data_IF_900505747658
#
_entry.id   IF_900505747658
#
_cell.length_a   1.000
_cell.length_b   1.000
_cell.length_c   1.000
_cell.angle_alpha   90.00
_cell.angle_beta   90.00
_cell.angle_gamma   90.00
#
_symmetry.space_group_name_H-M   'P 1'
#
loop_
_entity.id
_entity.type
_entity.pdbx_description
1 polymer ?
#
# COMPACT_ATOMS: atom_id res chain seq x y z
N UNK A 1 8.77 -32.35 7.55
CA UNK A 1 8.97 -31.55 5.90
C UNK A 1 8.04 -30.51 6.36
N UNK A 2 8.60 -29.07 6.36
CA UNK A 2 6.88 -28.12 6.33
C UNK A 2 5.96 -28.05 5.14
N UNK A 3 4.77 -27.81 5.24
CA UNK A 3 3.56 -27.79 4.30
C UNK A 3 4.37 -26.86 3.44
N UNK A 4 4.97 -25.64 3.42
CA UNK A 4 5.37 -24.95 2.57
C UNK A 4 6.24 -24.01 2.88
N UNK A 5 7.46 -23.86 1.92
CA UNK A 5 8.62 -22.67 2.42
C UNK A 5 8.54 -21.62 2.61
N UNK A 6 7.68 -20.76 2.15
CA UNK A 6 7.31 -19.66 2.38
C UNK A 6 5.78 -19.69 3.13
N UNK A 7 5.29 -18.59 3.88
CA UNK A 7 4.04 -18.42 4.15
C UNK A 7 3.96 -16.81 3.93
N UNK A 8 3.18 -16.11 3.25
CA UNK A 8 2.92 -14.67 3.06
C UNK A 8 1.78 -14.41 3.76
N UNK A 9 1.75 -13.79 5.23
CA UNK A 9 0.45 -13.66 5.75
C UNK A 9 -0.24 -11.73 5.60
N UNK A 10 -1.19 -11.78 4.68
CA UNK A 10 -1.50 -10.46 4.12
C UNK A 10 -0.84 -10.54 2.60
N UNK A 11 -2.15 -9.67 1.36
CA UNK A 11 -1.68 -9.73 0.43
C UNK A 11 -1.73 -8.32 -0.27
N UNK A 12 -1.77 -7.61 0.45
CA UNK A 12 -1.98 -5.98 0.23
C UNK A 12 -0.13 -5.67 -0.17
N UNK A 13 0.21 -4.40 -0.04
CA UNK A 13 1.69 -4.11 -1.27
C UNK A 13 2.96 -4.52 -1.03
N UNK A 14 3.13 -4.66 0.30
CA UNK A 14 4.10 -6.10 1.04
C UNK A 14 3.79 -7.01 0.43
N UNK A 15 2.80 -7.86 0.80
CA UNK A 15 3.08 -9.53 0.85
C UNK A 15 2.94 -9.81 -0.55
N UNK A 16 1.80 -8.81 -1.38
CA UNK A 16 1.72 -9.03 -2.33
C UNK A 16 3.02 -9.20 -3.85
N UNK A 17 3.62 -7.66 -3.54
CA UNK A 17 4.82 -7.27 -4.35
C UNK A 17 5.90 -8.71 -4.20
N UNK A 18 6.48 -9.43 -2.88
CA UNK A 18 6.67 -10.16 -2.15
C UNK A 18 6.36 -11.24 -3.37
N UNK A 19 5.04 -11.76 -3.15
CA UNK A 19 5.04 -13.10 -3.92
C UNK A 19 4.89 -13.25 -5.16
N UNK A 20 5.42 -11.99 -5.83
CA UNK A 20 5.38 -11.82 -7.01
C UNK A 20 6.86 -11.99 -7.15
N UNK A 21 7.58 -11.68 -6.64
CA UNK A 21 9.14 -11.95 -6.85
C UNK A 21 9.72 -12.98 -6.67
N UNK A 22 8.76 -13.84 -5.49
CA UNK A 22 9.53 -15.40 -5.13
C UNK A 22 8.66 -16.14 -5.71
N UNK A 23 7.50 -16.07 -6.37
CA UNK A 23 6.70 -17.28 -7.18
C UNK A 23 7.82 -17.91 -8.72
N UNK A 24 8.99 -16.96 -9.27
CA UNK A 24 9.75 -17.94 -10.22
C UNK A 24 10.59 -19.04 -9.50
N UNK A 25 10.41 -18.50 -7.90
CA UNK A 25 11.98 -19.40 -7.28
C UNK A 25 11.54 -21.05 -7.57
N UNK A 26 10.34 -21.35 -7.53
CA UNK A 26 9.86 -22.53 -7.79
C UNK A 26 9.35 -23.42 -5.78
N UNK A 27 10.02 -22.40 -4.81
CA UNK A 27 9.10 -22.52 -3.66
C UNK A 27 8.09 -22.42 -3.16
N UNK A 28 7.45 -23.68 -2.69
CA UNK A 28 6.10 -23.51 -2.38
C UNK A 28 5.82 -22.18 -1.46
N UNK A 29 4.60 -21.41 -2.07
CA UNK A 29 4.15 -20.09 -1.54
C UNK A 29 3.08 -20.41 -0.84
N UNK A 30 2.29 -20.01 0.29
CA UNK A 30 1.21 -19.87 0.73
C UNK A 30 0.98 -18.47 0.80
N UNK A 31 0.01 -18.10 0.58
CA UNK A 31 -0.94 -16.57 0.77
C UNK A 31 -1.83 -16.51 2.00
N UNK A 32 -1.72 -16.35 2.69
CA UNK A 32 -2.92 -16.40 4.06
C UNK A 32 -3.67 -14.88 3.66
N UNK A 33 -4.91 -14.51 3.41
CA UNK A 33 -5.67 -13.26 3.10
C UNK A 33 -6.76 -13.37 4.09
N UNK A 34 -6.80 -12.19 5.17
CA UNK A 34 -8.35 -12.71 5.86
C UNK A 34 -9.50 -11.77 5.20
N UNK A 35 -9.32 -11.21 4.00
CA UNK A 35 -10.29 -10.73 3.21
C UNK A 35 -10.91 -11.65 1.95
N UNK A 36 -11.92 -11.28 1.05
CA UNK A 36 -12.08 -12.47 -0.24
C UNK A 36 -11.45 -11.15 -1.44
N UNK A 37 -12.16 -11.32 -2.28
CA UNK A 37 -11.67 -10.59 -3.29
C UNK A 37 -12.99 -9.45 -3.69
N UNK A 38 -12.26 -8.23 -3.76
CA UNK A 38 -13.56 -7.33 -3.73
C UNK A 38 -13.80 -7.24 -5.20
N UNK A 39 -15.26 -7.57 -5.20
CA UNK A 39 -16.33 -7.73 -6.14
C UNK A 39 -16.53 -6.49 -7.28
N UNK A 40 -16.13 -6.81 -8.15
CA UNK A 40 -16.33 -5.71 -9.21
C UNK A 40 -18.12 -5.47 -9.92
N UNK A 41 -17.97 -4.16 -9.64
CA UNK A 41 -19.94 -3.85 -9.70
C UNK A 41 -20.08 -2.53 -9.33
N UNK A 42 -21.25 -1.86 -9.70
CA UNK A 42 -21.65 -0.61 -9.90
C UNK A 42 -21.41 0.20 -9.15
N UNK A 43 -21.29 -0.49 -7.57
CA UNK A 43 -20.81 0.33 -6.16
C UNK A 43 -19.76 1.07 -6.10
N UNK A 44 -18.66 -0.10 -6.74
CA UNK A 44 -16.96 0.80 -7.11
C UNK A 44 -17.01 1.78 -7.84
N UNK A 45 -17.69 2.48 -8.19
CA UNK A 45 -17.80 3.85 -9.30
C UNK A 45 -19.11 4.68 -8.60
N UNK A 46 -19.75 4.42 -7.23
CA UNK A 46 -20.92 5.22 -6.35
C UNK A 46 -20.11 5.79 -4.93
N UNK A 47 -20.27 7.19 -5.41
CA UNK A 47 -19.85 8.06 -4.45
C UNK A 47 -20.88 7.58 -3.01
N UNK A 48 -22.01 7.61 -3.07
CA UNK A 48 -22.47 7.25 -2.32
C UNK A 48 -22.29 5.83 -1.35
N UNK A 49 -22.10 4.90 -1.96
CA UNK A 49 -21.53 3.34 -1.64
C UNK A 49 -20.40 3.60 -1.02
N UNK A 50 -19.49 4.28 -1.52
CA UNK A 50 -17.87 4.44 -0.98
C UNK A 50 -17.71 5.06 0.20
N UNK A 51 -18.36 6.16 0.17
CA UNK A 51 -17.82 7.05 0.82
C UNK A 51 -19.00 7.63 1.94
N UNK A 52 -20.00 7.49 1.61
CA UNK A 52 -21.61 7.86 2.81
C UNK A 52 -21.74 6.64 3.42
N UNK A 53 -22.18 5.11 2.98
CA UNK A 53 -22.38 4.03 3.28
C UNK A 53 -21.19 3.41 3.67
N UNK A 54 -20.34 3.71 3.21
CA UNK A 54 -18.80 2.66 3.39
C UNK A 54 -18.33 1.59 3.11
N UNK A 55 -19.37 1.22 2.15
CA UNK A 55 -19.80 -0.25 1.64
C UNK A 55 -18.07 -1.25 1.79
N UNK A 56 -17.44 -0.67 1.66
CA UNK A 56 -16.00 -1.56 1.01
C UNK A 56 -14.86 -1.15 2.95
N UNK A 57 -15.74 -0.40 3.93
CA UNK A 57 -15.21 -0.53 4.85
C UNK A 57 -14.97 -1.34 5.66
N UNK A 58 -13.82 -1.87 6.35
CA UNK A 58 -13.69 -3.15 7.53
C UNK A 58 -14.91 -2.33 8.57
N UNK A 59 -15.67 -3.93 9.34
CA UNK A 59 -16.27 -3.78 9.97
C UNK A 59 -16.00 -3.63 11.48
N UNK A 60 -14.12 -3.71 11.49
CA UNK A 60 -13.27 -4.02 12.84
C UNK A 60 -13.67 -2.55 13.29
N UNK A 61 -13.74 -2.00 15.18
CA UNK A 61 -13.76 -1.44 15.43
C UNK A 61 -12.36 -1.12 16.50
N UNK A 62 -11.66 -0.05 16.41
CA UNK A 62 -10.56 0.20 17.19
C UNK A 62 -10.81 1.28 18.11
N UNK A 63 -9.72 0.98 18.82
CA UNK A 63 -9.86 2.25 20.38
C UNK A 63 -8.46 3.09 20.70
N UNK A 64 -8.75 4.33 20.41
CA UNK A 64 -7.64 4.86 20.51
C UNK A 64 -7.02 5.27 22.39
N UNK A 65 -5.87 5.44 22.73
CA UNK A 65 -5.22 5.30 24.23
C UNK A 65 -6.28 5.44 25.25
N UNK A 66 -7.09 6.23 24.63
CA UNK A 66 -8.66 6.58 25.90
C UNK A 66 -9.72 5.66 26.11
N UNK A 67 -9.60 4.64 24.79
CA UNK A 67 -10.64 3.50 25.13
C UNK A 67 -11.75 4.21 24.17
N UNK A 68 -11.61 5.24 22.85
CA UNK A 68 -12.81 5.61 22.72
C UNK A 68 -12.73 5.22 21.19
N UNK A 69 -13.64 4.50 20.16
CA UNK A 69 -13.86 3.94 19.69
C UNK A 69 -13.73 4.44 18.31
N UNK A 70 -13.24 3.98 17.37
CA UNK A 70 -13.03 4.60 15.96
C UNK A 70 -13.08 3.84 15.27
N UNK A 71 -13.18 4.00 13.70
CA UNK A 71 -13.18 3.32 12.42
C UNK A 71 -12.11 3.77 11.43
N UNK A 72 -10.83 2.54 11.19
CA UNK A 72 -9.82 2.87 11.08
C UNK A 72 -9.34 2.69 9.61
N UNK A 73 -10.64 3.08 8.84
CA UNK A 73 -10.56 3.12 7.37
C UNK A 73 -9.76 1.79 6.72
N UNK A 74 -9.80 0.41 7.12
CA UNK A 74 -8.93 -0.49 6.63
C UNK A 74 -9.81 -0.73 5.69
N UNK A 75 -9.22 -1.59 4.58
CA UNK A 75 -9.91 -2.84 4.07
C UNK A 75 -9.30 -3.89 3.53
N UNK A 76 -10.09 -5.06 3.94
CA UNK A 76 -9.73 -6.18 3.77
C UNK A 76 -10.03 -7.08 2.28
N UNK A 77 -9.13 -6.92 1.61
CA UNK A 77 -9.57 -7.50 0.34
C UNK A 77 -7.73 -8.26 0.04
N UNK A 78 -7.88 -9.13 -1.06
CA UNK A 78 -7.00 -9.03 -1.85
C UNK A 78 -6.35 -7.93 -2.47
N UNK A 79 -5.01 -7.82 -2.37
CA UNK A 79 -4.40 -6.60 -2.43
C UNK A 79 -4.52 -5.83 -1.02
N UNK A 80 -5.38 -6.00 -0.21
CA UNK A 80 -5.46 -5.03 0.46
C UNK A 80 -5.67 -3.77 0.81
N UNK A 81 -5.49 -2.45 1.27
CA UNK A 81 -5.48 -0.95 1.28
C UNK A 81 -5.46 -0.65 0.06
N UNK A 82 -4.31 -1.20 -1.13
CA UNK A 82 -4.01 -0.24 -2.28
C UNK A 82 -5.21 -0.59 -3.32
N UNK A 83 -6.36 -1.79 -2.91
CA UNK A 83 -7.31 -1.57 -3.93
C UNK A 83 -8.20 -0.09 -3.94
N UNK A 84 -8.25 0.77 -2.93
CA UNK A 84 -8.74 1.95 -3.14
C UNK A 84 -7.85 2.70 -2.90
N UNK A 85 -6.44 2.88 -2.59
CA UNK A 85 -5.85 4.01 -3.02
C UNK A 85 -5.70 5.09 -3.96
N UNK A 86 -5.05 6.03 -3.71
CA UNK A 86 -4.76 7.12 -4.84
C UNK A 86 -3.57 6.37 -6.30
N UNK A 87 -3.29 5.55 -6.00
CA UNK A 87 -2.18 5.05 -7.18
C UNK A 87 -0.86 6.12 -6.78
N UNK A 88 -0.94 7.21 -6.15
CA UNK A 88 0.31 8.36 -6.10
C UNK A 88 1.58 7.24 -5.80
N UNK A 89 2.86 7.19 -6.12
CA UNK A 89 3.46 6.51 -5.98
C UNK A 89 5.21 7.43 -5.86
N UNK A 90 5.34 7.77 -4.82
CA UNK A 90 6.58 8.58 -4.69
C UNK A 90 7.61 7.98 -3.62
N UNK A 91 8.99 8.25 -4.16
CA UNK A 91 9.68 7.74 -3.03
C UNK A 91 10.14 8.63 -2.01
N UNK A 92 10.46 7.76 -0.87
CA UNK A 92 10.69 8.50 0.13
C UNK A 92 12.13 9.97 -0.50
N UNK A 93 12.57 11.06 0.75
CA UNK A 93 13.41 11.27 0.31
C UNK A 93 14.51 11.02 0.79
N UNK A 94 15.66 11.23 0.61
CA UNK A 94 16.81 11.15 1.20
C UNK A 94 16.83 11.76 2.50
N UNK A 95 16.44 13.30 2.80
CA UNK A 95 15.93 12.96 4.26
C UNK A 95 15.30 12.65 5.37
N UNK A 96 14.14 11.61 4.81
CA UNK A 96 13.37 11.08 5.19
C UNK A 96 13.99 9.89 6.27
N UNK A 97 15.56 9.55 5.51
CA UNK A 97 16.19 8.35 6.46
C UNK A 97 16.81 8.94 7.67
N UNK A 98 16.73 10.32 7.28
CA UNK A 98 17.43 11.08 8.86
C UNK A 98 16.79 10.90 9.93
N UNK A 99 17.10 11.82 10.93
CA UNK A 99 16.26 12.71 12.27
C UNK A 99 15.66 13.59 11.37
N UNK A 100 14.30 13.78 11.96
CA UNK A 100 13.66 14.80 11.59
C UNK A 100 12.55 14.98 12.86
N UNK A 101 12.74 16.78 13.29
CA UNK A 101 12.70 17.23 14.25
C UNK A 101 11.13 18.31 13.52
N UNK A 102 10.38 17.66 14.70
CA UNK A 102 9.02 18.38 14.65
C UNK A 102 8.67 19.36 15.76
N UNK A 103 7.28 20.12 15.14
CA UNK A 103 6.93 20.98 16.80
C UNK A 103 6.51 20.31 18.04
N UNK A 104 6.25 18.86 17.79
CA UNK A 104 5.32 18.38 18.80
C UNK A 104 6.40 16.79 18.99
N UNK A 105 7.23 17.13 18.50
CA UNK A 105 8.33 15.26 18.21
C UNK A 105 8.99 15.58 17.52
N UNK A 106 9.56 14.32 17.16
CA UNK A 106 11.60 13.65 16.19
C UNK A 106 11.17 12.33 16.20
N UNK A 107 11.14 12.34 14.68
CA UNK A 107 11.47 11.47 13.89
C UNK A 107 12.82 10.49 14.09
N UNK A 108 13.27 9.39 14.55
CA UNK A 108 14.61 8.81 14.78
C UNK A 108 15.00 8.82 13.44
N UNK A 109 16.41 8.60 13.37
CA UNK A 109 16.87 8.04 11.87
C UNK A 109 16.28 6.53 11.70
N UNK A 110 16.47 6.47 10.69
CA UNK A 110 16.39 4.65 10.34
C UNK A 110 17.62 3.95 10.36
N UNK A 111 17.74 2.64 10.27
CA UNK A 111 19.12 2.16 10.51
C UNK A 111 19.83 1.90 8.86
N UNK A 112 19.07 2.34 7.83
CA UNK A 112 18.97 2.47 6.59
C UNK A 112 18.75 3.70 5.81
N UNK A 113 19.62 4.37 4.41
CA UNK A 113 19.78 5.03 3.88
C UNK A 113 18.74 5.17 2.53
N UNK A 114 18.87 5.92 1.91
CA UNK A 114 17.99 6.29 0.34
C UNK A 114 18.88 5.44 0.00
N UNK A 115 20.31 5.49 -0.19
CA UNK A 115 20.80 4.50 -0.92
C UNK A 115 20.85 2.62 -1.14
N UNK A 116 20.69 2.14 0.13
CA UNK A 116 20.14 0.96 0.32
C UNK A 116 19.01 0.91 -0.35
N UNK A 117 17.63 1.72 -0.90
CA UNK A 117 16.42 1.15 -0.62
C UNK A 117 16.77 1.97 -2.39
N UNK A 118 17.06 2.40 -3.09
CA UNK A 118 17.02 3.01 -4.15
C UNK A 118 17.11 2.18 -5.47
N UNK A 119 17.73 0.86 -5.39
CA UNK A 119 17.41 -0.24 -6.07
C UNK A 119 15.65 -0.97 -5.76
N UNK A 120 15.77 -0.96 -5.21
CA UNK A 120 14.00 -1.15 -4.37
C UNK A 120 13.29 -0.56 -5.25
N UNK A 121 13.42 0.47 -5.47
CA UNK A 121 12.63 1.83 -5.62
C UNK A 121 12.12 1.65 -6.90
N UNK A 122 13.59 1.61 -7.67
CA UNK A 122 13.47 1.34 -8.77
C UNK A 122 12.71 0.00 -9.81
N UNK A 123 13.18 -1.32 -9.03
CA UNK A 123 12.37 -2.54 -8.81
C UNK A 123 10.57 -2.35 -8.56
N UNK A 124 10.11 -1.70 -7.76
CA UNK A 124 8.82 -1.26 -7.31
C UNK A 124 8.53 -0.23 -8.64
N UNK A 125 8.83 0.60 -9.07
CA UNK A 125 8.41 1.56 -10.16
C UNK A 125 8.21 0.80 -11.43
N UNK A 126 9.30 0.03 -11.64
CA UNK A 126 8.83 -0.87 -13.03
C UNK A 126 7.74 -2.28 -12.67
N UNK A 127 7.87 -2.81 -11.52
CA UNK A 127 6.32 -3.34 -11.14
C UNK A 127 5.67 -2.83 -11.43
N UNK A 128 5.17 -1.95 -10.24
CA UNK A 128 3.99 -1.46 -10.55
C UNK A 128 3.63 -0.52 -11.55
N UNK A 129 4.35 0.25 -12.76
CA UNK A 129 4.36 0.54 -14.12
C UNK A 129 4.06 2.43 -13.66
N UNK A 130 4.82 2.60 -12.98
CA UNK A 130 4.77 4.07 -12.17
C UNK A 130 5.30 5.13 -13.94
N UNK A 131 4.40 5.77 -13.62
CA UNK A 131 4.47 7.11 -14.94
C UNK A 131 4.53 8.02 -14.17
N UNK A 132 6.04 8.80 -14.79
CA UNK A 132 6.31 9.95 -14.25
C UNK A 132 7.37 10.85 -14.89
N UNK A 133 7.41 12.11 -14.91
CA UNK A 133 8.87 12.79 -15.31
C UNK A 133 9.76 13.25 -14.35
N UNK A 134 11.11 12.60 -14.48
CA UNK A 134 11.98 12.71 -13.39
C UNK A 134 12.80 14.55 -13.69
N UNK A 135 13.54 14.91 -12.42
CA UNK A 135 13.70 16.15 -12.24
C UNK A 135 12.45 17.50 -12.40
N UNK A 136 11.06 17.07 -12.53
CA UNK A 136 10.50 18.16 -12.25
C UNK A 136 10.01 18.84 -10.57
N UNK A 137 10.27 17.70 -9.88
CA UNK A 137 10.19 17.69 -8.58
C UNK A 137 11.15 18.02 -7.81
N UNK A 138 11.80 19.40 -7.17
CA UNK A 138 12.73 19.88 -6.73
C UNK A 138 13.58 19.00 -5.54
N UNK A 139 12.18 18.34 -4.70
CA UNK A 139 13.08 17.32 -3.40
C UNK A 139 12.61 15.74 -4.11
N UNK A 140 12.89 15.51 -5.45
CA UNK A 140 12.88 14.15 -6.18
C UNK A 140 14.34 13.65 -5.42
N UNK A 141 14.61 12.80 -4.89
CA UNK A 141 15.58 11.65 -4.52
C UNK A 141 16.28 11.37 -5.88
N UNK A 142 17.54 10.99 -5.96
CA UNK A 142 18.59 10.46 -7.01
C UNK A 142 17.96 9.58 -7.22
N UNK A 143 17.82 9.00 -8.96
CA UNK A 143 17.51 7.79 -9.13
C UNK A 143 18.42 7.31 -10.46
N UNK A 144 18.35 5.71 -10.68
CA UNK A 144 19.43 5.01 -11.41
C UNK A 144 18.93 4.91 -12.70
N UNK A 145 17.55 5.35 -12.51
CA UNK A 145 16.66 5.04 -13.98
C UNK A 145 15.54 5.82 -13.89
N UNK A 146 15.14 6.16 -15.39
CA UNK A 146 13.96 7.04 -15.38
C UNK A 146 12.32 6.28 -15.02
N UNK A 147 11.40 6.87 -14.99
CA UNK A 147 9.91 5.90 -15.02
C UNK A 147 10.18 5.14 -15.85
N UNK A 148 9.55 4.65 -15.70
CA UNK A 148 9.13 2.87 -16.93
C UNK A 148 8.34 4.08 -17.86
N UNK A 149 7.62 4.50 -17.40
CA UNK A 149 6.53 4.98 -18.49
C UNK A 149 6.85 6.63 -18.36
N UNK A 150 5.97 7.44 -19.34
CA UNK A 150 6.10 8.73 -19.45
C UNK A 150 4.58 9.23 -18.39
N UNK A 151 4.87 10.21 -18.01
CA UNK A 151 4.07 11.28 -17.19
C UNK A 151 2.83 11.05 -17.80
N UNK A 152 1.65 11.39 -17.03
CA UNK A 152 0.29 11.10 -17.41
C UNK A 152 -0.09 12.85 -17.70
N UNK A 153 -0.48 13.24 -19.10
CA UNK A 153 -0.50 14.88 -19.73
C UNK A 153 -1.90 15.05 -18.61
N UNK A 154 -1.60 16.89 -18.25
CA UNK A 154 -2.47 17.45 -17.40
C UNK A 154 -3.51 17.58 -18.56
N UNK A 155 -5.25 17.47 -17.84
CA UNK A 155 -6.56 17.87 -18.45
C UNK A 155 -6.58 19.64 -18.74
N UNK A 156 -7.12 19.98 -19.61
CA UNK A 156 -6.76 21.78 -19.78
C UNK A 156 -6.58 22.86 -18.14
N UNK A 157 -7.42 22.09 -17.12
CA UNK A 157 -7.65 23.05 -16.28
C UNK A 157 -6.50 22.91 -15.08
N UNK A 158 -5.99 21.32 -14.99
CA UNK A 158 -5.28 21.30 -14.57
C UNK A 158 -3.66 21.68 -14.58
N UNK A 159 -3.81 21.72 -16.13
CA UNK A 159 -2.51 22.65 -16.71
C UNK A 159 -2.56 24.23 -16.60
N UNK A 160 -3.55 24.51 -17.07
CA UNK A 160 -3.60 26.48 -16.49
C UNK A 160 -3.74 26.59 -15.22
N UNK A 161 -3.56 25.24 -13.89
CA UNK A 161 -3.46 25.35 -12.54
C UNK A 161 -2.22 25.15 -12.49
N UNK A 162 -1.19 24.25 -13.13
CA UNK A 162 0.51 24.07 -13.30
C UNK A 162 0.91 25.69 -13.38
N UNK A 163 0.43 25.95 -14.41
CA UNK A 163 1.11 27.19 -15.05
C UNK A 163 0.69 28.43 -13.84
N UNK A 164 -0.12 28.74 -13.66
CA UNK A 164 -0.75 29.27 -12.40
C UNK A 164 0.72 29.58 -10.89
N UNK A 165 0.68 28.01 -11.01
CA UNK A 165 1.62 27.81 -9.79
C UNK A 165 2.99 28.37 -9.94
N UNK A 166 3.70 27.97 -11.26
CA UNK A 166 4.84 28.41 -11.77
C UNK A 166 4.82 29.47 -11.82
N UNK A 167 4.14 30.29 -12.14
CA UNK A 167 4.12 32.18 -12.22
C UNK A 167 4.17 32.84 -10.86
N UNK A 168 3.69 31.90 -9.77
CA UNK A 168 3.45 31.76 -8.68
C UNK A 168 5.17 32.15 -7.87
N UNK A 169 6.04 30.88 -8.65
CA UNK A 169 7.22 30.98 -8.06
C UNK A 169 7.42 29.61 -7.75
N UNK A 170 6.31 28.54 -8.02
CA UNK A 170 6.34 27.49 -6.88
C UNK A 170 6.63 26.36 -7.87
N UNK A 171 7.05 24.98 -7.53
CA UNK A 171 7.39 23.58 -8.25
C UNK A 171 6.58 23.39 -9.10
N UNK A 172 5.27 22.65 -9.81
CA UNK A 172 4.56 22.03 -9.90
C UNK A 172 5.24 21.09 -10.71
N UNK A 173 4.68 20.14 -10.72
CA UNK A 173 5.22 18.59 -11.43
C UNK A 173 4.19 17.73 -11.85
N UNK A 174 4.22 16.46 -12.78
CA UNK A 174 3.80 15.60 -12.67
C UNK A 174 3.64 14.62 -11.79
N UNK A 175 2.36 14.19 -10.79
CA UNK A 175 2.58 13.28 -9.72
C UNK A 175 3.06 11.50 -10.48
N UNK A 176 3.57 11.01 -9.79
CA UNK A 176 4.38 9.85 -9.75
C UNK A 176 2.93 8.67 -9.98
N UNK A 177 2.36 7.99 -11.27
CA UNK A 177 0.82 7.57 -10.76
C UNK A 177 1.13 6.25 -11.45
N UNK A 178 0.21 4.93 -10.25
CA UNK A 178 0.52 3.74 -11.25
C UNK A 178 -0.62 3.40 -11.75
N UNK A 179 -0.82 3.72 -12.83
CA UNK A 179 -1.99 3.02 -13.65
C UNK A 179 -1.76 2.38 -14.99
N UNK A 180 -2.27 1.33 -15.66
CA UNK A 180 -2.16 0.99 -17.11
C UNK A 180 -3.00 1.33 -17.46
N UNK A 181 -2.49 2.72 -18.03
CA UNK A 181 -2.65 3.84 -19.30
C UNK A 181 -1.84 3.65 -20.54
N UNK A 182 -2.34 3.32 -21.46
CA UNK A 182 -1.77 3.83 -22.83
C UNK A 182 -2.22 4.95 -23.38
N UNK A 183 -1.03 6.08 -23.71
CA UNK A 183 -1.60 7.36 -24.47
C UNK A 183 -1.86 7.44 -25.78
N UNK A 184 -1.15 6.43 -26.51
CA UNK A 184 -0.45 6.51 -27.90
C UNK A 184 -2.15 5.55 -28.25
N UNK A 185 -2.68 4.48 -27.67
CA UNK A 185 -3.80 3.99 -27.70
C UNK A 185 -4.89 4.46 -26.74
N UNK A 186 -5.68 5.56 -26.64
CA UNK A 186 -6.20 5.68 -25.46
C UNK A 186 -7.41 4.94 -25.40
N UNK A 187 -8.11 4.51 -26.67
CA UNK A 187 -9.30 3.82 -27.10
C UNK A 187 -8.93 2.60 -26.22
N UNK A 188 -8.17 2.24 -26.32
CA UNK A 188 -7.86 0.20 -25.83
C UNK A 188 -7.16 0.62 -24.64
N UNK A 189 -6.47 1.62 -24.22
CA UNK A 189 -6.41 1.67 -22.88
C UNK A 189 -6.87 0.85 -21.87
N UNK A 190 -6.66 -0.06 -20.49
CA UNK A 190 -7.41 -0.82 -19.57
C UNK A 190 -7.94 0.84 -18.90
N UNK A 191 -6.86 1.68 -18.75
CA UNK A 191 -7.13 3.17 -17.71
C UNK A 191 -8.18 3.82 -18.68
N UNK A 192 -9.17 4.28 -18.60
CA UNK A 192 -10.25 5.24 -19.19
C UNK A 192 -10.17 6.52 -18.65
N UNK A 193 -9.01 6.99 -17.40
CA UNK A 193 -9.05 8.04 -17.14
C UNK A 193 -10.55 9.05 -16.71
N UNK A 194 -10.93 8.21 -15.36
CA UNK A 194 -12.28 7.65 -15.04
C UNK A 194 -12.07 8.92 -13.88
N UNK A 195 -13.20 9.93 -13.56
CA UNK A 195 -13.15 10.27 -12.15
C UNK A 195 -12.99 9.86 -10.34
N UNK A 196 -13.43 8.25 -10.81
CA UNK A 196 -13.48 7.33 -9.53
C UNK A 196 -12.03 6.78 -9.19
N UNK A 197 -10.79 7.32 -9.26
CA UNK A 197 -9.70 6.40 -9.09
C UNK A 197 -9.17 6.74 -7.41
N UNK A 198 -9.22 8.01 -6.52
CA UNK A 198 -8.89 7.62 -5.59
C UNK A 198 -10.24 8.21 -4.46
N UNK A 199 -9.19 6.84 -3.83
CA UNK A 199 -10.38 6.21 -2.69
C UNK A 199 -11.63 5.36 -3.39
N UNK A 200 -11.66 5.15 -4.54
CA UNK A 200 -12.70 4.09 -4.97
C UNK A 200 -11.77 2.88 -5.77
N UNK A 201 -12.56 1.64 -5.28
CA UNK A 201 -12.11 0.28 -6.44
C UNK A 201 -12.35 0.44 -7.44
N UNK A 202 -11.13 -0.29 -8.65
CA UNK A 202 -11.03 0.35 -9.97
C UNK A 202 -11.73 -0.64 -10.72
N UNK A 203 -12.95 -0.94 -11.15
CA UNK A 203 -13.54 -2.06 -11.27
C UNK A 203 -12.78 -2.53 -12.88
N UNK A 204 -12.08 -2.01 -13.79
CA UNK A 204 -11.30 -2.26 -14.72
C UNK A 204 -9.95 -2.90 -14.51
N UNK A 205 -9.25 -3.26 -13.08
CA UNK A 205 -8.13 -3.24 -12.78
C UNK A 205 -7.12 -2.84 -13.46
N UNK A 206 -7.13 -1.31 -13.66
CA UNK A 206 -6.35 -0.64 -14.38
C UNK A 206 -5.60 0.14 -13.68
N UNK A 207 -5.79 -0.12 -12.25
CA UNK A 207 -5.28 0.83 -10.58
C UNK A 207 -4.14 -0.46 -10.68
N UNK A 208 -2.60 -0.44 -10.64
CA UNK A 208 -1.79 -1.10 -10.34
C UNK A 208 -1.69 -0.82 -8.39
N UNK A 209 -2.59 -1.78 -8.49
CA UNK A 209 -2.64 -2.17 -6.87
C UNK A 209 -1.85 -3.65 -7.12
N UNK A 210 -1.47 -3.84 -5.58
CA UNK A 210 -1.14 -5.20 -5.47
C UNK A 210 -2.00 -6.28 -5.70
N UNK A 211 -3.16 -6.40 -5.92
CA UNK A 211 -3.63 -7.75 -6.33
C UNK A 211 -3.66 -7.63 -7.95
N UNK A 212 -3.20 -6.44 -8.84
CA UNK A 212 -3.00 -6.31 -10.13
C UNK A 212 -2.01 -6.99 -10.16
N UNK A 213 -0.55 -5.61 -9.74
CA UNK A 213 0.50 -6.19 -10.30
C UNK A 213 1.09 -7.17 -9.33
N UNK A 214 0.60 -7.89 -8.16
CA UNK A 214 1.06 -8.82 -7.35
C UNK A 214 1.27 -10.17 -7.35
N UNK A 215 -0.73 -10.40 -6.50
CA UNK A 215 -0.79 -11.10 -6.52
C UNK A 215 -1.45 -11.92 -7.75
N UNK A 216 -1.84 -11.51 -8.90
CA UNK A 216 -2.35 -11.90 -10.29
C UNK A 216 -1.71 -12.68 -10.58
N UNK A 217 -0.54 -11.78 -10.77
CA UNK A 217 0.56 -12.76 -11.12
C UNK A 217 1.37 -13.58 -10.92
N UNK A 218 1.57 -13.66 -9.69
CA UNK A 218 2.12 -14.86 -8.39
C UNK A 218 1.34 -16.14 -8.64
N UNK A 219 -0.17 -15.93 -9.31
CA UNK A 219 -0.91 -17.16 -8.95
C UNK A 219 -1.04 -17.90 -10.78
N UNK A 220 -0.29 -16.82 -11.43
CA UNK A 220 0.33 -17.80 -12.44
C UNK A 220 0.93 -18.69 -12.75
N UNK A 221 2.00 -19.24 -11.33
CA UNK A 221 2.93 -19.82 -10.97
C UNK A 221 1.87 -21.31 -10.06
N UNK A 222 2.42 -22.35 -10.42
CA UNK A 222 1.61 -23.11 -9.54
C UNK A 222 1.91 -23.70 -8.17
N UNK A 223 3.52 -23.21 -7.91
CA UNK A 223 3.57 -23.28 -6.54
C UNK A 223 3.25 -22.21 -5.35
N UNK A 224 2.10 -21.29 -6.36
CA UNK A 224 2.10 -20.42 -4.97
C UNK A 224 0.55 -20.59 -4.96
N UNK A 225 0.04 -20.76 -3.98
CA UNK A 225 -1.30 -21.02 -3.31
C UNK A 225 -1.88 -19.86 -2.65
N UNK A 226 -3.14 -19.54 -2.75
CA UNK A 226 -3.98 -18.05 -1.91
C UNK A 226 -5.15 -19.04 -1.14
N UNK A 227 -5.16 -18.81 -0.22
CA UNK A 227 -6.56 -18.77 0.80
C UNK A 227 -6.74 -17.48 1.48
N UNK A 228 -7.86 -16.92 0.93
CA UNK A 228 -8.69 -15.83 0.88
C UNK A 228 -9.41 -16.41 2.52
N UNK A 229 -10.37 -15.47 3.19
CA UNK A 229 -11.15 -15.09 3.86
C UNK A 229 -10.44 -16.38 5.31
N UNK A 230 -9.59 -16.17 5.15
CA UNK A 230 -8.46 -17.07 6.20
C UNK A 230 -7.26 -16.38 7.31
N UNK A 231 -8.40 -15.74 7.66
CA UNK A 231 -7.39 -14.19 9.07
C UNK A 231 -6.49 -15.12 10.21
N UNK A 232 -5.39 -14.83 9.98
CA UNK A 232 -4.29 -15.62 11.03
C UNK A 232 -4.66 -15.15 11.96
N UNK A 233 -4.26 -15.86 13.31
CA UNK A 233 -5.03 -15.44 14.39
C UNK A 233 -3.81 -15.65 15.38
N UNK A 234 -2.34 -16.50 15.03
CA UNK A 234 -1.69 -16.75 15.95
C UNK A 234 -0.66 -17.54 15.56
N UNK A 235 0.88 -17.19 15.88
CA UNK A 235 1.95 -17.52 15.14
C UNK A 235 2.50 -18.53 16.32
N UNK A 236 2.73 -19.96 16.09
CA UNK A 236 3.23 -21.06 16.85
C UNK A 236 5.31 -20.93 16.75
N UNK A 237 5.74 -21.05 17.85
CA UNK A 237 7.16 -21.29 18.21
C UNK A 237 7.65 -22.65 18.18
N UNK A 238 8.82 -23.04 17.83
CA UNK A 238 9.39 -24.05 18.31
C UNK A 238 9.28 -24.17 20.14
N UNK A 239 9.89 -25.37 21.53
CA UNK A 239 9.72 -25.21 22.54
C UNK A 239 10.85 -24.47 22.80
N UNK A 240 11.99 -24.17 22.78
CA UNK A 240 12.63 -22.90 22.72
C UNK A 240 12.80 -21.53 22.46
N UNK A 241 11.31 -21.10 21.43
CA UNK A 241 10.67 -19.96 21.06
C UNK A 241 12.00 -19.52 20.06
N UNK A 242 12.84 -19.84 19.32
CA UNK A 242 13.80 -19.40 18.69
C UNK A 242 13.61 -19.26 17.12
N UNK A 243 12.24 -19.80 16.93
CA UNK A 243 11.90 -20.03 15.92
C UNK A 243 10.28 -19.70 15.61
N UNK A 244 9.84 -19.06 14.80
CA UNK A 244 8.36 -19.29 14.51
C UNK A 244 8.56 -20.84 13.20
N UNK A 245 7.48 -22.05 13.50
CA UNK A 245 6.79 -22.51 13.35
C UNK A 245 5.81 -23.14 12.25
N UNK A 246 4.83 -22.27 12.65
CA UNK A 246 3.38 -22.43 11.93
C UNK A 246 2.84 -21.43 12.50
N UNK A 247 1.58 -21.12 11.85
CA UNK A 247 0.14 -19.68 11.31
C UNK A 247 -0.32 -20.75 11.63
N UNK A 248 -1.97 -20.16 13.06
CA UNK A 248 -2.82 -20.49 12.89
C UNK A 248 -3.89 -19.99 12.82
N UNK A 249 -4.68 -19.86 11.64
CA UNK A 249 -6.04 -19.27 10.92
C UNK A 249 -7.38 -19.87 11.00
N UNK A 250 -7.95 -19.26 11.01
CA UNK A 250 -9.13 -19.26 10.89
C UNK A 250 -9.84 -19.14 9.80
N UNK A 251 -10.93 -20.60 9.38
CA UNK A 251 -11.05 -21.07 7.79
C UNK A 251 -12.52 -21.50 8.00
N UNK A 252 -13.44 -21.37 7.90
CA UNK A 252 -14.64 -21.90 7.06
C UNK A 252 -15.33 -22.04 8.54
N UNK A 253 -15.22 -21.38 9.48
CA UNK A 253 -15.64 -21.79 11.06
C UNK A 253 -14.78 -22.92 11.29
N UNK A 254 -13.59 -23.24 11.12
CA UNK A 254 -12.70 -23.66 11.78
C UNK A 254 -11.34 -23.19 12.40
N UNK A 255 -10.59 -23.86 13.21
CA UNK A 255 -8.99 -23.23 13.30
C UNK A 255 -8.37 -24.67 13.11
N UNK A 256 -7.54 -23.69 11.71
CA UNK A 256 -6.19 -24.46 11.38
C UNK A 256 -4.95 -23.79 11.45
N UNK A 257 -3.94 -24.87 11.13
CA UNK A 257 -2.30 -24.37 11.19
C UNK A 257 -1.82 -25.33 10.46
N UNK A 258 -0.20 -24.30 9.62
CA UNK A 258 0.21 -24.99 8.81
C UNK A 258 1.39 -24.25 8.94
N UNK A 259 2.14 -25.15 8.33
CA UNK A 259 3.74 -24.99 8.75
C UNK A 259 4.55 -24.34 7.45
N UNK A 260 5.72 -23.61 7.78
CA UNK A 260 6.52 -23.07 7.35
C UNK A 260 8.03 -22.95 7.42
N UNK A 261 9.27 -23.12 6.69
CA UNK A 261 10.65 -23.03 6.89
C UNK A 261 10.31 -21.29 6.90
N UNK A 262 10.07 -20.53 6.69
CA UNK A 262 9.99 -18.86 6.82
C UNK A 262 8.21 -18.87 6.39
N UNK A 263 7.93 -17.44 7.85
CA UNK A 263 6.65 -16.91 7.90
C UNK A 263 7.13 -14.90 7.57
N UNK A 264 6.72 -14.88 7.05
CA UNK A 264 6.31 -13.21 6.80
C UNK A 264 5.11 -12.47 7.19
N UNK A 265 5.32 -11.60 7.97
CA UNK A 265 4.18 -10.76 8.35
C UNK A 265 3.72 -9.65 7.81
N UNK A 266 2.43 -9.52 6.83
CA UNK A 266 2.42 -8.92 6.35
C UNK A 266 1.35 -7.93 6.15
N UNK A 267 0.83 -7.78 7.32
CA UNK A 267 -0.33 -7.34 7.42
C UNK A 267 -1.30 -6.04 7.26
N UNK A 268 0.15 -5.25 6.98
CA UNK A 268 0.06 -3.83 7.59
C UNK A 268 0.24 -3.06 9.01
N UNK A 269 0.62 -2.10 8.97
CA UNK A 269 1.21 -1.44 10.28
C UNK A 269 0.26 -2.51 11.36
N UNK A 270 -0.75 -2.13 11.49
CA UNK A 270 -1.89 -2.08 13.16
C UNK A 270 -1.56 -3.59 13.15
N UNK A 271 -2.06 -4.77 12.08
CA UNK A 271 -2.68 -6.03 12.55
C UNK A 271 -0.73 -6.96 12.07
N UNK A 272 -0.24 -6.20 11.86
CA UNK A 272 0.96 -7.35 11.78
C UNK A 272 1.39 -6.94 13.47
N UNK A 273 1.15 -5.91 14.12
CA UNK A 273 2.00 -6.02 15.96
C UNK A 273 0.55 -6.02 16.53
N UNK A 274 -0.97 -6.44 15.93
CA UNK A 274 -1.75 -7.23 16.60
C UNK A 274 -1.18 -8.62 16.58
N UNK A 275 -1.48 -8.91 15.65
CA UNK A 275 -0.77 -10.96 14.85
C UNK A 275 0.41 -10.94 15.88
N UNK A 276 1.50 -10.17 16.44
CA UNK A 276 2.67 -10.16 17.22
C UNK A 276 2.56 -10.51 18.49
N UNK A 277 1.70 -9.59 19.56
CA UNK A 277 1.15 -9.41 20.21
C UNK A 277 0.42 -10.50 20.92
N UNK A 278 -0.75 -10.92 19.57
CA UNK A 278 -1.80 -12.18 20.29
C UNK A 278 -0.57 -13.61 20.12
N UNK A 279 0.41 -13.56 19.67
CA UNK A 279 1.24 -14.38 19.58
C UNK A 279 2.02 -14.97 20.79
N UNK A 280 1.87 -14.44 21.90
CA UNK A 280 2.80 -14.24 23.24
C UNK A 280 2.32 -15.68 23.87
N UNK A 281 3.67 -16.02 24.16
CA UNK A 281 4.08 -17.35 24.55
C UNK A 281 4.59 -17.39 26.00
N UNK A 282 5.40 -18.34 26.82
CA UNK A 282 5.96 -18.68 27.97
C UNK A 282 7.83 -18.23 27.90
N UNK A 283 7.62 -18.25 26.27
CA UNK A 283 9.48 -17.77 25.87
C UNK A 283 9.00 -16.31 25.54
N UNK A 284 8.24 -15.96 25.57
CA UNK A 284 7.59 -14.50 24.39
C UNK A 284 6.47 -13.82 25.24
N UNK A 285 6.36 -13.68 26.75
CA UNK A 285 5.11 -13.11 27.27
C UNK A 285 4.27 -12.09 26.91
N UNK A 286 5.42 -11.02 26.29
CA UNK A 286 5.07 -9.80 25.73
C UNK A 286 4.75 -10.03 24.46
N UNK A 287 4.32 -10.63 23.86
CA UNK A 287 4.18 -10.96 22.39
C UNK A 287 5.79 -11.16 21.47
N UNK A 288 5.51 -11.70 20.39
CA UNK A 288 6.79 -12.22 19.54
C UNK A 288 7.62 -10.72 18.90
N UNK A 289 8.76 -11.09 19.20
CA UNK A 289 9.88 -9.70 18.56
C UNK A 289 9.73 -8.68 19.23
N UNK A 290 9.22 -8.53 20.75
CA UNK A 290 8.85 -7.41 21.78
C UNK A 290 9.16 -7.67 22.61
N UNK A 291 11.01 -7.94 22.07
CA UNK A 291 11.60 -8.22 23.94
C UNK A 291 12.18 -6.61 23.94
N UNK A 292 11.98 -5.73 22.95
CA UNK A 292 12.43 -3.99 23.50
C UNK A 292 10.66 -2.90 23.58
N UNK A 293 9.69 -3.74 24.25
CA UNK A 293 8.57 -3.43 24.04
C UNK A 293 7.65 -1.75 23.19
N UNK A 294 8.27 -2.47 22.04
CA UNK A 294 8.58 -1.34 20.81
C UNK A 294 6.90 -1.66 19.67
N UNK A 295 6.60 -3.35 19.80
CA UNK A 295 5.87 -3.33 18.96
C UNK A 295 4.57 -2.84 19.55
N UNK A 296 3.84 -2.42 18.35
CA UNK A 296 2.32 -1.58 18.78
C UNK A 296 2.02 -0.43 19.27
N UNK A 297 3.51 0.20 19.16
CA UNK A 297 3.83 1.57 19.89
C UNK A 297 4.07 2.55 19.03
N UNK A 298 3.83 4.06 18.90
CA UNK A 298 4.10 5.28 18.14
C UNK A 298 3.40 4.60 16.35
N UNK A 299 2.18 4.02 16.71
CA UNK A 299 1.49 4.19 15.77
C UNK A 299 1.20 5.43 14.98
N UNK A 300 1.71 5.60 13.36
CA UNK A 300 1.36 6.64 12.59
C UNK A 300 0.54 6.69 11.26
N UNK A 301 0.11 7.46 11.08
CA UNK A 301 -0.56 7.82 9.52
C UNK A 301 -0.10 8.81 8.83
N UNK A 302 -0.58 8.97 7.46
CA UNK A 302 -0.84 9.70 7.20
C UNK A 302 -1.75 11.17 7.46
N UNK A 303 -1.05 12.63 7.95
CA UNK A 303 -2.10 13.70 8.28
C UNK A 303 -2.45 14.42 7.23
N UNK A 304 -3.36 13.74 6.79
CA UNK A 304 -4.09 14.74 5.50
C UNK A 304 -5.16 15.65 5.47
N UNK A 305 -4.82 16.87 4.71
CA UNK A 305 -5.76 18.12 5.14
C UNK A 305 -6.85 17.92 3.38
N UNK A 306 -7.88 18.11 3.21
CA UNK A 306 -8.74 18.31 1.80
C UNK A 306 -8.80 20.22 2.06
N UNK A 307 -8.83 20.40 0.99
CA UNK A 307 -9.36 22.24 0.88
C UNK A 307 -10.15 21.66 -0.84
N UNK A 308 -11.30 22.01 -0.35
CA UNK A 308 -12.21 22.78 -1.70
C UNK A 308 -12.07 24.42 -2.09
N UNK A 309 -11.94 24.56 -3.47
CA UNK A 309 -11.94 26.13 -3.66
C UNK A 309 -13.02 25.50 -4.92
N UNK A 310 -13.87 26.29 -4.51
CA UNK A 310 -15.00 26.90 -5.93
C UNK A 310 -14.48 27.65 -6.74
N UNK A 311 -14.16 27.01 -7.75
CA UNK A 311 -14.16 28.29 -8.83
C UNK A 311 -15.14 29.10 -9.58
N UNK A 312 -15.79 30.33 -10.26
CA UNK A 312 -16.59 31.06 -10.50
C UNK A 312 -16.56 30.07 -12.43
N UNK A 313 -15.28 29.55 -12.75
CA UNK A 313 -15.40 29.22 -14.46
C UNK A 313 -15.52 27.36 -13.96
N UNK A 314 -16.48 27.16 -14.74
CA UNK A 314 -16.91 25.73 -15.37
C UNK A 314 -15.37 25.15 -14.95
N UNK A 315 -15.28 23.77 -14.24
CA UNK A 315 -14.26 22.84 -13.96
C UNK A 315 -14.64 21.80 -14.96
N UNK A 316 -14.08 21.30 -16.42
CA UNK A 316 -14.81 20.26 -17.08
C UNK A 316 -14.10 18.83 -16.64
N UNK A 317 -12.61 18.86 -15.60
CA UNK A 317 -12.12 17.75 -15.18
C UNK A 317 -12.46 16.84 -14.17
N UNK A 318 -11.97 15.54 -15.12
CA UNK A 318 -12.22 14.52 -14.77
C UNK A 318 -11.50 13.65 -14.13
N UNK A 319 -10.33 13.26 -14.44
CA UNK A 319 -8.92 13.02 -14.40
C UNK A 319 -8.37 13.89 -13.32
N UNK A 320 -8.04 14.12 -12.15
CA UNK A 320 -7.59 15.66 -11.13
C UNK A 320 -6.16 15.24 -10.67
N UNK A 321 -5.86 13.73 -10.64
CA UNK A 321 -4.67 13.60 -9.81
C UNK A 321 -2.89 13.33 -10.81
N UNK A 322 -2.80 14.26 -11.20
CA UNK A 322 -1.86 14.49 -12.01
C UNK A 322 -0.80 15.63 -11.81
N UNK A 323 -1.02 16.07 -11.08
CA UNK A 323 -0.23 17.41 -10.31
C UNK A 323 0.32 17.16 -9.00
N UNK A 324 1.03 17.57 -8.78
CA UNK A 324 1.79 17.50 -7.64
C UNK A 324 2.64 18.45 -7.26
N UNK A 325 2.55 19.55 -6.09
CA UNK A 325 3.67 20.33 -5.34
C UNK A 325 4.25 19.95 -4.15
N UNK A 326 5.66 20.12 -3.96
CA UNK A 326 6.16 19.75 -3.04
C UNK A 326 7.23 20.56 -2.82
N UNK A 327 7.27 21.52 -2.95
CA UNK A 327 7.59 23.08 -2.45
C UNK A 327 8.07 23.15 -0.22
N UNK A 328 7.19 22.55 -0.05
CA UNK A 328 6.86 22.73 1.51
C UNK A 328 7.08 21.38 1.56
N UNK A 329 7.42 20.45 1.22
CA UNK A 329 7.86 19.29 1.77
C UNK A 329 8.37 19.03 3.09
N UNK A 330 9.76 20.00 3.66
CA UNK A 330 10.31 19.95 4.29
C UNK A 330 10.34 21.15 5.13
N UNK A 331 9.23 21.94 5.36
CA UNK A 331 8.68 23.03 5.92
C UNK A 331 9.83 24.37 5.92
N UNK A 332 10.69 24.43 4.89
CA UNK A 332 11.30 25.47 4.78
C UNK A 332 10.45 26.66 3.96
#
# INVERSE_FOLDING_TARGET
MSDYDVIIIGTGAGGGTLARHLAPSGKRILLLERGGWLAREPQNWSTADVFIDGRYISPDTWYDAKGKTFQPQVHYFVGGATKLYGAALYRLREKDFGELKYPDGISPAWPIGYDDMEPYYTMAEGHYQVRGARGEDPTEPPSSAPYPFPALPHEPRIQQLSDDLAAAGLHPFHAPCGVLRDEDTPQTSVCVRCGFCDGFPCPLHAKADAEVMGVRPALESPNVTLLTEAPAIRLSTNPDGTAVTGVMFEREGSTETVTGDVVVVSCGAANSAKLLLASANDKHPNGLANGSDQVGRNYMFHYSQAVLALSKEPNPTVFQKTLGVNDFYFGD
#
